data_IF_612271918335
#
_entry.id   IF_612271918335
#
_cell.length_a   1.000
_cell.length_b   1.000
_cell.length_c   1.000
_cell.angle_alpha   90.00
_cell.angle_beta   90.00
_cell.angle_gamma   90.00
#
_symmetry.space_group_name_H-M   'P 1'
#
loop_
_entity.id
_entity.type
_entity.pdbx_description
1 polymer ?
#
# COMPACT_ATOMS: atom_id res chain seq x y z
N UNK A 1 -17.54 -2.69 4.13
CA UNK A 1 -16.34 -2.73 4.24
C UNK A 1 -15.42 -1.90 2.68
N UNK A 2 -16.51 -2.12 1.71
CA UNK A 2 -16.14 -1.09 0.47
C UNK A 2 -16.33 0.32 0.48
N UNK A 3 -16.83 1.25 1.66
CA UNK A 3 -17.45 2.47 2.04
C UNK A 3 -15.96 2.77 2.84
N UNK A 4 -15.27 1.91 3.35
CA UNK A 4 -13.87 2.32 4.05
C UNK A 4 -12.80 2.58 2.97
N UNK A 5 -12.65 4.02 3.09
CA UNK A 5 -11.42 4.61 2.24
C UNK A 5 -10.33 3.83 1.67
N UNK A 6 -10.02 3.26 2.81
CA UNK A 6 -8.37 2.37 2.85
C UNK A 6 -8.39 1.23 2.02
N UNK A 7 -9.40 0.73 2.62
CA UNK A 7 -9.60 -0.95 2.17
C UNK A 7 -10.78 -0.74 0.59
N UNK A 8 -11.40 0.15 0.45
CA UNK A 8 -12.09 0.16 -0.99
C UNK A 8 -11.13 0.59 -2.15
N UNK A 9 -9.96 1.67 -2.18
CA UNK A 9 -8.52 1.10 -2.46
C UNK A 9 -7.75 0.25 -2.09
N UNK A 10 -7.44 -0.46 -2.12
CA UNK A 10 -6.65 -1.79 -1.42
C UNK A 10 -7.42 -2.78 -2.22
N UNK A 11 -9.00 -3.35 -2.05
CA UNK A 11 -9.57 -3.63 -2.88
C UNK A 11 -9.64 -3.36 -4.20
N UNK A 12 -9.52 -2.30 -4.77
CA UNK A 12 -8.94 -2.30 -6.32
C UNK A 12 -7.99 -2.91 -7.05
N UNK A 13 -6.62 -3.32 -5.77
CA UNK A 13 -5.19 -4.17 -6.83
C UNK A 13 -6.22 -5.72 -6.47
N UNK A 14 -6.42 -5.45 -5.47
CA UNK A 14 -6.68 -7.00 -4.51
C UNK A 14 -7.99 -7.63 -6.05
N UNK A 15 -9.16 -7.26 -6.40
CA UNK A 15 -9.65 -7.67 -7.09
C UNK A 15 -9.43 -7.49 -8.84
N UNK A 16 -8.17 -6.70 -9.19
CA UNK A 16 -7.38 -7.08 -10.12
C UNK A 16 -6.39 -8.14 -10.53
N UNK A 17 -5.68 -8.59 -9.47
CA UNK A 17 -4.79 -9.23 -9.73
C UNK A 17 -5.19 -11.04 -8.64
N UNK A 18 -6.11 -10.89 -8.26
CA UNK A 18 -6.40 -11.98 -7.22
C UNK A 18 -8.10 -11.76 -7.30
N UNK A 19 -8.07 -12.95 -5.87
CA UNK A 19 -9.61 -13.34 -5.66
C UNK A 19 -9.92 -12.76 -4.46
N UNK A 20 -11.53 -12.09 -4.60
CA UNK A 20 -12.22 -11.27 -2.83
C UNK A 20 -13.28 -11.97 -2.76
N UNK A 21 -13.59 -12.83 -1.89
CA UNK A 21 -14.63 -13.30 -1.26
C UNK A 21 -15.22 -13.06 -0.12
N UNK A 22 -16.52 -12.34 -0.07
CA UNK A 22 -17.26 -12.10 1.09
C UNK A 22 -17.82 -13.49 1.48
N UNK A 23 -17.87 -13.69 2.93
CA UNK A 23 -18.12 -14.53 3.84
C UNK A 23 -19.33 -13.66 4.95
N UNK A 24 -19.86 -13.95 5.47
CA UNK A 24 -21.00 -13.25 6.43
C UNK A 24 -20.71 -13.05 7.26
N UNK A 25 -19.00 -13.28 8.03
CA UNK A 25 -18.26 -12.94 9.05
C UNK A 25 -17.17 -11.99 8.92
N UNK A 26 -16.34 -11.96 7.60
CA UNK A 26 -15.65 -11.39 6.74
C UNK A 26 -14.99 -11.71 5.41
N UNK A 27 -13.93 -10.97 4.97
CA UNK A 27 -13.96 -11.10 3.42
C UNK A 27 -12.05 -12.17 3.64
N UNK A 28 -12.00 -12.92 2.31
CA UNK A 28 -11.04 -13.34 2.25
C UNK A 28 -10.31 -12.84 0.41
N UNK A 29 -9.09 -12.38 1.12
CA UNK A 29 -8.50 -11.99 -0.16
C UNK A 29 -7.13 -13.09 -0.54
N UNK A 30 -6.89 -13.21 -1.71
CA UNK A 30 -6.20 -14.17 -2.43
C UNK A 30 -5.55 -13.55 -3.37
N UNK A 31 -3.93 -14.02 -3.53
CA UNK A 31 -3.15 -13.70 -4.73
C UNK A 31 -2.67 -14.55 -5.63
N UNK A 32 -3.04 -15.48 -6.32
CA UNK A 32 -2.47 -17.33 -6.19
C UNK A 32 -0.94 -17.19 -7.07
N UNK A 33 -1.41 -16.07 -7.77
CA UNK A 33 0.19 -15.64 -8.55
C UNK A 33 1.70 -15.36 -7.90
N UNK A 34 1.03 -14.80 -6.17
CA UNK A 34 1.96 -14.49 -5.30
C UNK A 34 1.83 -14.72 -3.92
N UNK A 35 2.14 -16.08 -3.91
CA UNK A 35 2.00 -16.67 -2.40
C UNK A 35 2.36 -15.95 -1.16
N UNK A 36 3.53 -15.47 -1.63
CA UNK A 36 4.60 -15.07 -0.32
C UNK A 36 4.00 -13.46 -0.32
N UNK A 37 3.09 -13.22 -1.09
CA UNK A 37 2.72 -11.89 -0.71
C UNK A 37 1.67 -11.53 0.60
N UNK A 38 2.50 -10.97 1.31
CA UNK A 38 1.91 -10.98 2.97
C UNK A 38 0.70 -9.99 2.73
N UNK A 39 0.68 -9.35 2.36
CA UNK A 39 -0.98 -8.30 2.06
C UNK A 39 -1.54 -8.23 1.44
N UNK A 40 -1.32 -9.35 0.32
CA UNK A 40 -2.22 -9.80 -0.81
C UNK A 40 -3.29 -11.00 -1.10
N UNK A 41 -2.90 -11.98 0.53
CA UNK A 41 -3.65 -13.20 0.98
C UNK A 41 -3.76 -12.86 2.31
N UNK A 42 -5.18 -12.43 2.97
CA UNK A 42 -5.18 -12.22 4.03
C UNK A 42 -6.96 -11.96 4.73
N UNK A 43 -7.05 -12.26 5.67
CA UNK A 43 -8.90 -12.03 6.25
C UNK A 43 -8.95 -11.01 6.46
N UNK A 44 -9.97 -10.16 6.16
CA UNK A 44 -10.18 -9.16 6.27
C UNK A 44 -11.74 -9.10 7.00
N UNK A 45 -11.51 -8.36 8.31
CA UNK A 45 -12.42 -8.28 9.67
C UNK A 45 -13.41 -7.20 9.62
N UNK A 46 -14.64 -6.98 9.92
CA UNK A 46 -15.39 -5.93 9.48
C UNK A 46 -15.42 -4.98 10.99
N UNK A 47 -14.42 -5.99 11.75
CA UNK A 47 -14.36 -5.18 13.23
C UNK A 47 -12.66 -5.77 13.57
N UNK A 48 -12.29 -5.00 14.78
CA UNK A 48 -11.53 -5.50 15.35
C UNK A 48 -11.31 -6.54 16.08
N UNK A 49 -10.58 -7.84 15.90
CA UNK A 49 -10.42 -8.92 16.80
C UNK A 49 -9.68 -8.77 18.54
N UNK A 50 -10.48 -9.68 19.16
CA UNK A 50 -9.78 -10.18 20.62
C UNK A 50 -9.09 -10.89 20.40
N UNK A 51 -8.62 -11.43 21.40
CA UNK A 51 -7.88 -12.45 21.73
C UNK A 51 -8.46 -13.34 21.58
N UNK A 52 -9.92 -13.56 21.91
CA UNK A 52 -10.66 -14.59 21.89
C UNK A 52 -10.89 -15.70 20.04
N UNK A 53 -10.37 -14.43 19.72
CA UNK A 53 -10.87 -15.05 18.22
C UNK A 53 -9.96 -15.79 17.56
N UNK A 54 -8.41 -15.66 17.94
CA UNK A 54 -7.35 -16.41 17.35
C UNK A 54 -7.52 -17.45 16.83
N UNK A 55 -7.91 -18.18 17.96
CA UNK A 55 -8.56 -20.15 17.69
C UNK A 55 -9.36 -19.86 16.23
N UNK A 56 -10.37 -19.19 16.09
CA UNK A 56 -11.02 -19.74 14.65
C UNK A 56 -10.37 -19.02 13.96
N UNK A 57 -9.76 -17.71 14.17
CA UNK A 57 -9.30 -16.71 12.69
C UNK A 57 -8.06 -17.56 11.80
N UNK A 58 -7.24 -18.38 13.10
CA UNK A 58 -6.04 -18.58 12.98
C UNK A 58 -6.26 -20.20 11.60
N UNK A 59 -7.79 -20.93 12.08
CA UNK A 59 -8.16 -22.33 11.78
C UNK A 59 -8.68 -21.61 10.26
N UNK A 60 -9.49 -20.18 10.73
CA UNK A 60 -10.18 -20.22 8.81
C UNK A 60 -9.04 -19.57 7.81
N UNK A 61 -8.00 -18.76 8.58
CA UNK A 61 -6.84 -18.92 7.66
C UNK A 61 -6.66 -19.83 6.80
N UNK A 62 -6.02 -21.09 7.91
CA UNK A 62 -5.71 -22.23 7.37
C UNK A 62 -6.05 -23.09 5.96
N UNK A 63 -7.83 -22.96 6.56
CA UNK A 63 -8.61 -23.63 5.65
C UNK A 63 -9.03 -22.41 3.95
N UNK A 64 -8.67 -21.24 3.94
CA UNK A 64 -9.53 -20.75 2.69
C UNK A 64 -8.18 -19.92 2.13
N UNK A 65 -6.62 -19.93 2.93
CA UNK A 65 -5.90 -19.10 2.50
C UNK A 65 -4.95 -20.39 2.66
N UNK A 66 -4.08 -20.52 3.78
CA UNK A 66 -2.86 -21.57 3.72
C UNK A 66 -2.93 -22.51 3.46
N UNK A 67 -3.58 -23.34 2.43
CA UNK A 67 -3.39 -24.78 2.06
C UNK A 67 -2.65 -24.58 0.93
N UNK A 68 -2.27 -23.82 0.78
CA UNK A 68 -0.98 -23.56 -0.25
C UNK A 68 0.39 -23.64 0.60
N UNK A 69 0.96 -24.67 0.89
CA UNK A 69 2.34 -24.75 1.42
C UNK A 69 3.29 -23.35 1.51
N UNK A 70 3.16 -22.86 -0.15
CA UNK A 70 4.28 -21.51 0.09
C UNK A 70 3.68 -20.38 0.64
N UNK A 71 2.19 -20.65 1.25
CA UNK A 71 2.06 -19.18 1.79
C UNK A 71 2.17 -19.75 3.50
N UNK A 72 3.25 -19.27 3.97
CA UNK A 72 4.26 -19.39 5.10
C UNK A 72 3.53 -17.82 6.53
N UNK A 73 2.85 -17.39 5.90
CA UNK A 73 2.35 -16.15 7.19
C UNK A 73 0.92 -16.28 7.10
N UNK A 74 0.76 -15.89 7.82
CA UNK A 74 -1.29 -15.21 8.57
C UNK A 74 -1.58 -13.56 9.06
N UNK A 75 -2.40 -13.69 7.97
CA UNK A 75 -2.72 -11.57 7.57
C UNK A 75 -4.39 -11.83 8.06
N UNK A 76 -4.49 -10.80 8.92
CA UNK A 76 -5.54 -10.39 9.15
C UNK A 76 -5.66 -8.85 9.35
N UNK A 77 -6.99 -8.25 8.63
CA UNK A 77 -6.72 -6.49 8.33
C UNK A 77 -8.09 -6.37 9.17
N UNK A 78 -8.40 -4.88 9.59
CA UNK A 78 -9.41 -4.66 10.28
C UNK A 78 -10.13 -2.95 10.17
N UNK A 79 -10.87 -2.42 10.31
CA UNK A 79 -11.10 -0.99 10.28
C UNK A 79 -10.88 -0.67 11.95
N UNK A 80 -10.18 0.48 12.14
CA UNK A 80 -10.18 1.43 13.27
C UNK A 80 -10.79 2.37 13.82
N UNK A 81 -12.02 2.61 14.57
CA UNK A 81 -12.46 4.23 14.86
C UNK A 81 -11.79 4.39 15.94
N UNK A 82 -11.96 6.03 15.43
CA UNK A 82 -11.35 6.94 16.46
C UNK A 82 -11.00 6.47 18.16
N UNK A 83 -10.09 6.59 18.83
CA UNK A 83 -9.76 6.02 19.68
C UNK A 83 -9.92 4.43 19.64
N UNK A 84 -10.28 3.44 19.27
CA UNK A 84 -10.22 2.20 19.16
C UNK A 84 -9.26 1.61 19.04
N UNK A 85 -9.01 0.95 20.37
CA UNK A 85 -7.30 -0.26 20.24
C UNK A 85 -8.05 -1.50 20.49
N UNK A 86 -7.24 -2.43 19.59
CA UNK A 86 -7.20 -3.62 19.73
C UNK A 86 -6.81 -4.38 20.65
N UNK A 87 -7.14 -5.61 21.28
CA UNK A 87 -7.21 -6.32 22.45
C UNK A 87 -6.54 -7.73 21.83
N UNK A 88 -5.29 -7.56 21.41
CA UNK A 88 -4.48 -8.51 20.83
C UNK A 88 -2.96 -9.21 21.37
N UNK A 89 -3.36 -9.11 22.59
CA UNK A 89 -2.50 -9.47 23.36
C UNK A 89 -1.82 -11.22 23.24
N UNK A 90 -2.59 -11.84 22.48
CA UNK A 90 -2.48 -13.32 22.64
C UNK A 90 -1.80 -13.74 21.06
N UNK A 91 -2.23 -12.76 20.17
CA UNK A 91 -1.72 -12.96 18.87
C UNK A 91 -0.41 -12.19 18.84
N UNK A 92 0.05 -11.32 19.28
CA UNK A 92 1.52 -10.44 19.71
C UNK A 92 2.36 -11.68 20.32
N UNK A 93 1.77 -12.52 21.49
CA UNK A 93 2.68 -13.24 22.26
C UNK A 93 2.94 -14.49 21.32
N UNK A 94 1.97 -15.09 20.58
CA UNK A 94 2.04 -16.01 19.19
C UNK A 94 2.90 -15.57 18.54
N UNK A 95 3.82 -14.47 17.99
CA UNK A 95 4.54 -13.96 17.35
C UNK A 95 3.72 -12.95 16.16
N UNK A 96 2.67 -12.74 16.02
CA UNK A 96 2.02 -11.73 15.24
C UNK A 96 2.83 -10.22 15.38
N UNK A 97 3.19 -9.56 14.25
CA UNK A 97 3.57 -8.17 14.39
C UNK A 97 2.22 -7.60 14.17
N UNK A 98 1.60 -6.60 15.39
CA UNK A 98 0.84 -5.37 15.36
C UNK A 98 1.02 -4.13 14.70
N UNK A 99 0.46 -4.38 13.64
CA UNK A 99 0.82 -2.50 13.24
C UNK A 99 -0.95 -1.96 13.09
N UNK A 100 -0.61 -0.16 13.23
CA UNK A 100 -1.66 0.62 12.70
C UNK A 100 -1.05 1.66 11.33
N UNK A 101 -1.92 1.90 10.71
CA UNK A 101 -2.28 2.57 9.44
C UNK A 101 -3.41 3.67 9.15
N UNK A 102 -2.85 4.57 9.00
CA UNK A 102 -3.71 5.82 8.97
C UNK A 102 -3.81 5.98 7.64
N UNK A 103 -5.56 5.88 7.38
CA UNK A 103 -5.76 6.67 5.82
C UNK A 103 -5.41 8.34 6.02
N UNK A 104 -5.00 8.81 4.85
CA UNK A 104 -4.74 10.13 4.39
C UNK A 104 -5.64 10.35 3.03
N UNK A 105 -6.28 11.20 2.95
CA UNK A 105 -7.26 11.87 1.91
C UNK A 105 -6.54 13.06 1.27
N UNK A 106 -6.81 13.39 0.28
CA UNK A 106 -6.55 14.99 -0.32
C UNK A 106 -7.47 15.12 -1.19
N UNK A 107 -8.11 16.09 -1.03
CA UNK A 107 -9.52 16.47 -1.74
C UNK A 107 -8.20 18.12 -2.69
N UNK A 108 -9.66 18.89 -3.64
CA UNK A 108 -8.89 19.48 -4.63
C UNK A 108 -8.55 21.03 -3.83
N UNK A 109 -9.20 21.30 -2.46
CA UNK A 109 -9.62 22.32 -1.55
C UNK A 109 -8.67 22.59 -0.60
N UNK A 110 -8.22 21.36 -0.43
CA UNK A 110 -7.21 20.96 0.70
C UNK A 110 -5.65 21.05 0.06
N UNK A 111 -5.57 20.57 -1.31
CA UNK A 111 -4.76 20.91 -2.24
C UNK A 111 -3.52 22.23 -1.63
N UNK A 112 -2.38 21.99 -1.60
CA UNK A 112 -1.01 23.26 -1.68
C UNK A 112 -0.12 22.65 -2.40
N UNK A 113 0.33 23.66 -3.49
CA UNK A 113 1.12 23.57 -4.18
C UNK A 113 2.68 23.94 -3.70
N UNK A 114 3.40 22.86 -3.48
CA UNK A 114 4.65 23.39 -3.09
C UNK A 114 5.63 24.49 -3.42
N UNK A 115 6.08 25.25 -2.85
CA UNK A 115 6.66 26.94 -3.31
C UNK A 115 8.32 26.29 -3.14
N UNK A 116 8.83 26.88 -4.71
CA UNK A 116 10.35 26.94 -5.06
C UNK A 116 10.76 25.39 -5.78
N UNK A 117 10.66 24.59 -6.59
CA UNK A 117 11.73 23.96 -6.87
C UNK A 117 12.18 24.37 -8.14
N UNK A 118 13.70 24.27 -8.38
CA UNK A 118 14.48 23.51 -9.73
C UNK A 118 14.46 22.58 -10.62
N UNK A 119 14.48 21.31 -9.58
CA UNK A 119 14.13 20.40 -10.13
C UNK A 119 12.64 19.94 -11.23
N UNK A 120 13.85 19.16 -12.24
CA UNK A 120 12.39 18.52 -13.39
C UNK A 120 11.21 18.50 -13.05
N UNK A 121 9.89 18.69 -13.87
CA UNK A 121 9.07 17.77 -13.74
C UNK A 121 8.85 16.47 -13.86
N UNK A 122 7.65 15.77 -12.36
CA UNK A 122 7.35 14.22 -12.90
C UNK A 122 7.03 14.18 -14.23
N UNK A 123 7.35 13.09 -15.12
CA UNK A 123 7.10 12.78 -16.03
C UNK A 123 6.55 10.95 -15.95
N UNK A 124 5.07 10.66 -16.64
CA UNK A 124 4.77 8.90 -16.77
C UNK A 124 5.85 8.74 -16.92
N UNK A 125 5.72 6.63 -16.30
CA UNK A 125 6.92 5.79 -16.86
C UNK A 125 6.56 5.06 -18.30
N UNK A 126 7.25 4.79 -18.84
CA UNK A 126 7.52 4.43 -20.40
C UNK A 126 8.01 2.64 -19.93
N UNK A 127 7.86 2.08 -21.30
CA UNK A 127 8.36 0.74 -20.83
C UNK A 127 9.73 0.54 -20.54
N UNK A 128 10.36 1.41 -20.84
CA UNK A 128 11.91 1.59 -20.92
C UNK A 128 12.48 2.05 -19.23
N UNK A 129 11.60 2.15 -18.49
CA UNK A 129 11.63 2.78 -16.78
C UNK A 129 11.62 1.95 -16.22
N UNK A 130 11.10 0.77 -16.62
CA UNK A 130 10.11 -0.45 -15.30
C UNK A 130 11.47 -1.87 -15.13
N UNK A 131 12.86 -1.39 -15.91
CA UNK A 131 13.68 -2.06 -15.07
C UNK A 131 14.43 -1.31 -14.04
N UNK A 132 14.73 -0.02 -14.07
CA UNK A 132 15.28 1.22 -13.15
C UNK A 132 14.63 1.09 -12.08
N UNK A 133 12.99 1.33 -12.29
CA UNK A 133 12.04 0.99 -10.66
C UNK A 133 12.27 -0.31 -9.81
N UNK A 134 12.65 -1.32 -10.96
CA UNK A 134 12.79 -2.56 -10.15
C UNK A 134 14.33 -2.48 -9.36
N UNK A 135 15.23 -2.30 -9.93
CA UNK A 135 16.43 -1.66 -9.57
C UNK A 135 16.68 -0.85 -8.37
N UNK A 136 15.68 -0.37 -8.60
CA UNK A 136 15.14 1.31 -7.52
C UNK A 136 14.92 0.60 -6.07
N UNK A 137 14.13 -0.04 -6.34
CA UNK A 137 12.88 -1.17 -5.37
C UNK A 137 13.64 -1.71 -4.88
N UNK A 138 14.51 -2.38 -5.13
CA UNK A 138 15.60 -3.58 -4.81
C UNK A 138 16.19 -2.85 -4.01
N UNK A 139 17.19 -1.85 -4.40
CA UNK A 139 17.78 -0.97 -3.61
C UNK A 139 17.50 -0.28 -2.09
N UNK A 140 16.09 0.08 -2.70
CA UNK A 140 15.63 -0.02 -0.78
C UNK A 140 14.65 -0.62 -0.21
N UNK A 141 14.34 -1.94 -0.65
CA UNK A 141 13.92 -2.90 0.24
C UNK A 141 14.29 -2.55 2.09
N UNK A 142 13.47 -3.18 2.60
CA UNK A 142 13.90 -3.47 4.03
C UNK A 142 15.13 -4.38 4.24
N UNK A 143 16.53 -4.34 4.70
CA UNK A 143 17.67 -4.98 4.56
C UNK A 143 16.87 -6.53 5.29
N UNK A 144 15.99 -6.67 6.38
CA UNK A 144 15.41 -8.06 6.67
C UNK A 144 15.06 -8.78 5.25
N UNK A 145 14.23 -8.62 4.35
CA UNK A 145 14.53 -9.08 3.14
C UNK A 145 15.27 -9.33 2.65
N UNK A 146 15.42 -10.72 2.10
CA UNK A 146 16.52 -11.00 1.36
C UNK A 146 16.07 -10.59 -0.23
N UNK A 147 17.41 -10.42 -1.31
CA UNK A 147 16.54 -9.86 -2.31
C UNK A 147 16.24 -11.24 -2.77
N UNK A 148 16.46 -12.51 -3.09
CA UNK A 148 16.08 -13.64 -4.03
C UNK A 148 14.52 -13.70 -3.11
N UNK A 149 14.03 -13.84 -1.79
CA UNK A 149 13.02 -13.20 -1.26
C UNK A 149 11.69 -12.30 -1.33
N UNK A 150 12.38 -11.10 -2.29
CA UNK A 150 11.76 -9.69 -2.46
C UNK A 150 11.50 -9.92 -4.48
N UNK A 151 12.37 -10.13 -4.58
CA UNK A 151 12.35 -10.11 -6.24
C UNK A 151 10.83 -10.64 -7.02
N UNK A 152 10.60 -11.68 -6.62
CA UNK A 152 8.84 -12.17 -7.17
C UNK A 152 8.03 -11.62 -6.82
N UNK A 153 8.07 -11.15 -5.18
CA UNK A 153 6.74 -10.39 -4.91
C UNK A 153 6.93 -8.84 -6.00
N UNK A 154 8.06 -8.14 -5.91
CA UNK A 154 8.42 -6.66 -6.93
C UNK A 154 8.13 -7.15 -8.74
N UNK A 155 8.37 -8.47 -9.15
CA UNK A 155 7.86 -8.86 -10.52
C UNK A 155 6.65 -8.76 -10.42
N UNK A 156 5.70 -9.48 -9.39
CA UNK A 156 4.31 -9.52 -9.37
C UNK A 156 3.89 -8.27 -9.45
N UNK A 157 4.17 -7.45 -8.47
CA UNK A 157 3.78 -5.75 -8.60
C UNK A 157 4.13 -5.26 -9.85
N UNK A 158 5.47 -5.23 -10.88
CA UNK A 158 5.33 -4.77 -11.80
C UNK A 158 4.76 -5.04 -12.97
N UNK A 159 4.09 -6.17 -13.04
CA UNK A 159 2.79 -7.21 -13.70
C UNK A 159 1.53 -6.58 -13.54
N UNK A 160 1.25 -5.94 -12.52
CA UNK A 160 0.15 -5.97 -11.77
C UNK A 160 -0.11 -3.99 -12.94
N UNK A 161 0.94 -3.69 -12.19
CA UNK A 161 1.13 -1.84 -12.16
C UNK A 161 1.06 -1.70 -14.21
N UNK A 162 1.82 -2.09 -14.57
CA UNK A 162 1.67 -2.23 -16.27
C UNK A 162 0.22 -2.74 -16.36
N UNK A 163 0.03 -3.74 -16.47
CA UNK A 163 -1.81 -4.07 -16.83
C UNK A 163 -2.67 -3.01 -16.21
N UNK A 164 -3.11 -2.76 -15.03
CA UNK A 164 -3.28 -1.44 -14.59
C UNK A 164 -3.94 -0.30 -15.61
N UNK A 165 -2.15 -0.13 -15.79
CA UNK A 165 -1.84 1.27 -16.85
C UNK A 165 -2.24 1.04 -18.82
N UNK A 166 -1.95 -0.02 -19.13
CA UNK A 166 -2.50 -0.69 -20.32
C UNK A 166 -4.14 -0.33 -20.57
N UNK A 167 -4.70 -0.72 -19.11
CA UNK A 167 -6.27 -0.80 -19.15
C UNK A 167 -6.52 0.62 -18.67
N UNK A 168 -5.82 1.83 -18.39
CA UNK A 168 -6.59 2.95 -18.31
C UNK A 168 -6.37 3.08 -16.84
N UNK A 169 -6.04 2.63 -15.66
CA UNK A 169 -6.91 2.61 -14.53
C UNK A 169 -6.14 3.13 -13.14
N UNK A 170 -4.64 3.57 -14.08
CA UNK A 170 -4.28 4.57 -13.39
C UNK A 170 -2.53 4.90 -14.22
N UNK A 171 -1.54 5.25 -13.68
CA UNK A 171 -0.07 5.58 -14.29
C UNK A 171 1.09 5.38 -13.23
N UNK A 172 1.83 5.37 -13.88
CA UNK A 172 3.28 5.51 -12.72
C UNK A 172 3.86 6.70 -13.30
N UNK A 173 4.72 7.33 -12.13
CA UNK A 173 5.55 9.08 -12.38
C UNK A 173 6.76 8.26 -11.67
N UNK A 174 7.75 9.42 -11.99
CA UNK A 174 9.64 9.62 -11.44
C UNK A 174 9.54 10.99 -11.55
N UNK A 175 10.57 11.34 -10.92
CA UNK A 175 11.64 12.16 -11.22
C UNK A 175 12.78 11.68 -11.10
N UNK A 176 13.59 12.19 -12.19
CA UNK A 176 15.04 11.61 -12.64
C UNK A 176 16.46 13.03 -12.10
N UNK A 177 17.39 12.73 -11.84
CA UNK A 177 18.47 13.73 -12.31
C UNK A 177 19.51 12.59 -12.80
N UNK A 178 19.92 13.18 -13.93
CA UNK A 178 21.05 12.89 -14.62
C UNK A 178 20.68 11.25 -15.02
N UNK A 179 19.77 11.28 -15.80
CA UNK A 179 19.10 9.31 -15.86
C UNK A 179 18.86 8.52 -15.07
N UNK A 180 19.40 8.92 -13.78
CA UNK A 180 18.84 8.18 -12.46
C UNK A 180 17.41 8.17 -12.08
N UNK A 181 16.08 7.61 -12.00
CA UNK A 181 15.18 7.53 -11.20
C UNK A 181 15.95 8.01 -9.79
N UNK A 182 15.13 8.83 -8.92
CA UNK A 182 15.41 9.69 -7.58
C UNK A 182 14.21 9.48 -6.49
N UNK A 183 13.10 9.42 -7.28
CA UNK A 183 11.75 9.08 -6.73
C UNK A 183 10.78 8.60 -7.65
N UNK A 184 9.92 8.19 -7.52
CA UNK A 184 8.76 7.50 -7.87
C UNK A 184 7.36 6.93 -7.13
N UNK A 185 6.61 7.25 -7.71
CA UNK A 185 4.97 7.01 -7.51
C UNK A 185 4.21 6.59 -8.62
N UNK A 186 3.31 5.39 -7.91
CA UNK A 186 2.10 4.85 -8.86
C UNK A 186 0.84 5.63 -8.45
N UNK A 187 -0.57 6.04 -9.12
CA UNK A 187 -1.74 6.52 -8.79
C UNK A 187 -2.52 5.63 -9.52
N UNK A 188 -3.39 4.89 -9.00
CA UNK A 188 -4.59 4.34 -9.45
C UNK A 188 -5.95 4.71 -9.42
N UNK A 189 -7.06 4.17 -9.94
CA UNK A 189 -8.55 5.10 -9.35
C UNK A 189 -9.15 4.08 -9.71
N UNK A 190 -10.29 4.19 -8.66
CA UNK A 190 -11.88 3.43 -8.42
C UNK A 190 -12.42 4.12 -7.97
N UNK A 191 -13.75 4.50 -8.49
CA UNK A 191 -14.62 5.36 -8.96
C UNK A 191 -14.27 7.05 -8.70
N UNK A 192 -14.62 7.07 -7.50
CA UNK A 192 -14.30 8.68 -7.05
C UNK A 192 -13.01 8.81 -6.75
N UNK A 193 -12.19 7.61 -5.94
CA UNK A 193 -10.67 7.58 -5.88
C UNK A 193 -9.83 7.35 -6.02
N UNK A 194 -8.87 8.07 -6.03
CA UNK A 194 -7.42 7.76 -6.51
C UNK A 194 -6.53 7.24 -5.61
N UNK A 195 -5.36 6.15 -5.86
CA UNK A 195 -4.64 5.43 -4.87
C UNK A 195 -3.15 5.35 -5.24
N UNK A 196 -2.52 6.34 -4.09
CA UNK A 196 -0.96 6.37 -4.38
C UNK A 196 -0.41 4.88 -3.96
N UNK A 197 0.39 4.31 -4.72
CA UNK A 197 1.29 3.73 -4.49
C UNK A 197 3.07 3.55 -4.40
N UNK A 198 3.30 2.89 -3.86
CA UNK A 198 4.56 2.84 -3.49
C UNK A 198 5.49 4.49 -3.54
N UNK A 199 5.08 5.41 -2.61
CA UNK A 199 5.64 6.44 -2.83
C UNK A 199 7.24 6.71 -2.17
N UNK A 200 8.37 6.54 -3.15
CA UNK A 200 9.66 6.64 -2.72
C UNK A 200 10.63 7.50 -3.30
N UNK A 201 11.21 7.28 -2.46
CA UNK A 201 12.73 8.90 -2.75
C UNK A 201 13.93 8.13 -2.42
N UNK A 202 14.78 8.29 -3.11
CA UNK A 202 16.22 7.27 -3.30
C UNK A 202 17.42 7.90 -1.94
N UNK A 203 17.62 6.82 -1.02
CA UNK A 203 18.17 7.30 -0.06
C UNK A 203 19.15 8.43 0.07
N UNK A 204 19.83 8.66 -0.99
CA UNK A 204 20.85 9.78 -1.16
C UNK A 204 20.17 11.04 -1.56
N UNK A 205 18.90 11.07 -2.21
CA UNK A 205 18.31 11.80 -2.52
C UNK A 205 17.32 13.03 -1.42
N UNK A 206 17.01 11.91 -0.06
CA UNK A 206 15.89 12.37 1.00
C UNK A 206 16.72 13.40 1.53
N UNK A 207 15.06 14.05 2.13
CA UNK A 207 15.13 15.18 2.64
C UNK A 207 16.01 16.20 2.09
N UNK A 208 15.84 16.55 0.16
CA UNK A 208 15.66 17.39 -0.41
C UNK A 208 14.61 17.65 -1.09
N UNK A 209 13.46 17.77 -0.22
CA UNK A 209 12.14 17.97 -1.26
C UNK A 209 11.36 17.35 -1.96
N UNK A 210 12.24 16.27 -2.93
CA UNK A 210 11.76 15.50 -3.67
C UNK A 210 10.07 14.64 -4.09
N UNK A 211 9.95 13.91 -2.82
CA UNK A 211 8.61 13.67 -2.11
C UNK A 211 7.59 14.22 -2.26
N UNK A 212 7.70 15.80 -1.54
CA UNK A 212 6.82 16.35 -1.52
C UNK A 212 6.54 16.96 -3.49
N UNK A 213 7.07 17.21 -4.11
CA UNK A 213 7.10 17.88 -5.26
C UNK A 213 6.66 17.02 -6.11
N UNK A 214 6.96 15.33 -6.32
CA UNK A 214 6.73 14.10 -7.20
C UNK A 214 4.91 13.98 -7.09
N UNK A 215 4.92 14.01 -5.27
CA UNK A 215 3.31 13.98 -4.67
C UNK A 215 2.66 15.05 -5.22
N UNK A 216 3.15 16.29 -5.01
CA UNK A 216 2.14 17.73 -5.43
C UNK A 216 1.71 17.68 -6.95
N UNK A 217 2.62 17.21 -7.92
CA UNK A 217 3.19 17.22 -9.00
C UNK A 217 1.54 16.14 -9.86
N UNK A 218 1.80 15.06 -9.01
CA UNK A 218 1.02 13.86 -9.11
C UNK A 218 -0.23 14.55 -8.56
N UNK A 219 -0.51 14.83 -8.01
CA UNK A 219 -1.92 15.17 -6.98
C UNK A 219 -2.66 15.70 -7.73
N UNK A 220 -1.96 16.90 -8.72
CA UNK A 220 -2.72 17.90 -9.03
C UNK A 220 -3.24 17.40 -10.48
N UNK A 221 -2.75 16.23 -10.95
CA UNK A 221 -3.03 15.85 -11.70
C UNK A 221 -4.41 14.89 -11.82
N UNK A 222 -4.12 13.50 -10.84
CA UNK A 222 -5.39 13.17 -10.12
C UNK A 222 -6.26 13.60 -9.56
N UNK A 223 -6.72 14.66 -8.86
CA UNK A 223 -7.66 15.69 -8.65
C UNK A 223 -8.49 16.23 -9.67
N UNK A 224 -7.55 16.06 -11.15
CA UNK A 224 -8.52 16.49 -12.30
C UNK A 224 -9.59 15.32 -12.58
N UNK A 225 -8.99 13.97 -12.19
CA UNK A 225 -10.14 12.46 -12.07
C UNK A 225 -10.72 11.53 -10.94
N UNK A 226 -10.21 12.13 -10.15
CA UNK A 226 -11.10 11.76 -8.87
C UNK A 226 -11.16 12.83 -7.44
N UNK A 227 -12.33 12.85 -6.71
CA UNK A 227 -12.61 13.56 -5.59
C UNK A 227 -11.75 14.07 -4.74
N UNK A 228 -10.98 12.41 -4.29
CA UNK A 228 -10.00 12.19 -2.90
C UNK A 228 -8.99 10.83 -3.78
N UNK A 229 -7.84 11.90 -3.41
CA UNK A 229 -6.86 11.32 -3.44
C UNK A 229 -6.02 10.61 -1.97
N UNK A 230 -6.11 9.09 -1.84
CA UNK A 230 -5.52 8.26 -0.71
C UNK A 230 -4.87 7.84 -0.59
N UNK A 231 -3.82 8.58 0.68
CA UNK A 231 -2.30 7.54 0.74
C UNK A 231 -2.87 6.98 1.73
N UNK A 232 -2.18 5.90 2.37
CA UNK A 232 -2.32 5.03 3.72
C UNK A 232 -0.79 4.95 4.09
N UNK A 233 -0.54 5.24 5.00
CA UNK A 233 0.80 4.97 5.47
C UNK A 233 0.61 4.89 6.89
N UNK A 234 1.74 3.96 7.58
CA UNK A 234 2.07 3.60 8.89
C UNK A 234 1.87 4.43 9.77
N UNK A 235 1.14 4.55 10.79
CA UNK A 235 0.71 5.45 11.86
C UNK A 235 2.10 6.18 12.79
N UNK A 236 3.24 5.62 12.46
CA UNK A 236 4.64 5.43 13.03
C UNK A 236 5.42 6.08 11.93
N UNK A 237 5.18 6.42 10.89
CA UNK A 237 5.90 6.56 9.57
C UNK A 237 6.18 8.03 9.58
N UNK A 238 7.49 8.70 9.43
CA UNK A 238 7.87 10.25 9.52
C UNK A 238 6.99 10.82 8.19
N UNK A 239 6.92 10.22 7.21
CA UNK A 239 6.37 10.95 6.05
C UNK A 239 4.65 11.60 6.27
N UNK A 240 4.18 11.45 7.39
CA UNK A 240 3.30 12.02 7.72
C UNK A 240 3.06 13.50 7.86
N UNK A 241 4.67 14.34 8.07
CA UNK A 241 4.44 15.80 7.98
C UNK A 241 4.55 16.06 6.26
N UNK A 242 4.95 14.95 5.53
CA UNK A 242 4.83 15.52 4.03
C UNK A 242 4.25 15.57 3.76
N UNK A 243 3.00 14.28 4.09
CA UNK A 243 1.54 14.62 3.80
C UNK A 243 0.85 15.69 3.76
N UNK A 244 0.74 16.24 5.59
CA UNK A 244 -0.19 16.96 5.93
C UNK A 244 0.42 18.02 4.92
N UNK A 245 1.33 18.71 4.87
CA UNK A 245 2.13 19.61 4.26
C UNK A 245 1.93 20.34 2.86
N UNK A 246 0.73 19.11 2.34
CA UNK A 246 0.56 18.99 0.84
C UNK A 246 -1.29 19.34 0.69
N UNK A 247 -1.60 19.21 2.39
CA UNK A 247 -2.95 18.74 2.40
C UNK A 247 -3.78 17.67 3.04
N UNK A 248 -2.99 16.91 2.98
CA UNK A 248 -3.78 15.31 3.36
C UNK A 248 -4.22 15.22 4.74
N UNK A 249 -5.56 14.67 5.03
CA UNK A 249 -6.08 14.70 6.43
C UNK A 249 -6.22 13.85 6.49
N UNK A 250 -5.84 12.85 7.95
CA UNK A 250 -6.75 11.82 8.13
C UNK A 250 -7.95 11.50 8.32
N UNK A 251 -8.60 10.57 7.38
CA UNK A 251 -10.18 10.43 7.39
C UNK A 251 -10.08 8.99 8.42
N UNK A 252 -9.36 7.78 8.05
CA UNK A 252 -9.78 6.12 8.66
C UNK A 252 -8.83 5.73 8.75
N UNK A 253 -8.22 4.65 9.74
CA UNK A 253 -7.15 3.70 10.40
C UNK A 253 -7.77 2.55 10.38
N UNK A 254 -6.44 1.95 9.74
CA UNK A 254 -6.55 0.28 9.59
C UNK A 254 -5.64 -0.36 10.62
N UNK A 255 -6.07 -1.24 11.60
CA UNK A 255 -4.89 -2.25 12.11
C UNK A 255 -4.97 -3.41 11.27
N UNK A 256 -3.89 -4.02 11.69
CA UNK A 256 -3.62 -5.58 11.00
C UNK A 256 -2.47 -6.09 12.18
N UNK A 257 -2.19 -7.36 11.76
CA UNK A 257 -2.00 -8.64 12.50
C UNK A 257 -1.15 -9.63 11.36
N UNK A 258 0.05 -9.15 11.46
CA UNK A 258 0.97 -10.14 10.15
C UNK A 258 1.93 -11.01 11.07
N UNK A 259 1.55 -12.39 11.61
CA UNK A 259 2.93 -13.34 11.45
C UNK A 259 3.53 -13.90 10.37
N UNK A 260 4.23 -13.33 10.21
CA UNK A 260 5.70 -13.77 9.04
C UNK A 260 5.77 -14.93 9.18
N UNK A 261 6.92 -15.47 8.27
CA UNK A 261 7.51 -16.94 8.47
C UNK A 261 8.70 -16.49 9.59
N UNK A 262 8.66 -17.53 10.39
CA UNK A 262 10.00 -17.55 10.85
C UNK A 262 11.31 -18.38 10.63
N UNK A 263 12.57 -17.79 10.06
CA UNK A 263 14.04 -18.41 9.80
C UNK A 263 13.65 -20.00 10.34
#
# INVERSE_FOLDING_TARGET
MEDHPGFATDLLFDRYQGEVTDHDAFWTVRTPGSPDYYFGNYLLLPTPPSDRDKGWLEASFDRLIGWDPRIRHRTFQWPLAAGQNSRVAEFVAAGYQYMECVVLALGAMEWQAPTGSDLAPARPFTAADWDQWLAFELAERDPAHSEERYLPYLLSRRQLYQAMIDDGLGQWWGLWHQDQLVASCGLFFTGTLGRFQLVRTHAEWRNRGLCRLLLSQVARQGLARASSLIIVADEHYHAQRVYRALGFVPVARIGSLCRWPRE
#
